data_IF_124278080631
#
_entry.id   IF_124278080631
#
_cell.length_a   1.000
_cell.length_b   1.000
_cell.length_c   1.000
_cell.angle_alpha   90.00
_cell.angle_beta   90.00
_cell.angle_gamma   90.00
#
_symmetry.space_group_name_H-M   'P 1'
#
loop_
_entity.id
_entity.type
_entity.pdbx_description
1 polymer ?
#
# COMPACT_ATOMS: atom_id res chain seq x y z
N UNK A 1 -10.34 8.44 -15.52
CA UNK A 1 -9.13 7.71 -15.30
C UNK A 1 -9.77 5.93 -15.50
N UNK A 2 -8.49 4.76 -15.82
CA UNK A 2 -8.92 3.57 -15.50
C UNK A 2 -8.49 3.16 -14.57
N UNK A 3 -8.57 2.09 -13.90
CA UNK A 3 -8.05 1.12 -12.76
C UNK A 3 -6.26 0.77 -13.29
N UNK A 4 -5.98 1.88 -12.01
CA UNK A 4 -4.43 1.34 -12.57
C UNK A 4 -3.66 0.52 -10.95
N UNK A 5 -3.33 -0.93 -11.56
CA UNK A 5 -2.62 -1.75 -10.32
C UNK A 5 -1.19 -1.89 -10.83
N UNK A 6 -0.38 -1.82 -9.51
CA UNK A 6 1.06 -1.61 -9.25
C UNK A 6 1.52 -3.08 -8.70
N UNK A 7 1.85 -4.11 -8.91
CA UNK A 7 2.76 -5.15 -8.17
C UNK A 7 3.93 -4.60 -7.88
N UNK A 8 4.45 -4.85 -6.87
CA UNK A 8 5.65 -4.03 -6.16
C UNK A 8 6.38 -5.47 -6.03
N UNK A 9 7.66 -5.43 -6.73
CA UNK A 9 8.77 -6.79 -7.19
C UNK A 9 9.52 -6.57 -5.56
N UNK A 10 9.08 -7.61 -4.85
CA UNK A 10 9.18 -7.82 -2.96
C UNK A 10 10.10 -8.97 -2.91
N UNK A 11 10.35 -9.93 -3.58
CA UNK A 11 10.56 -11.22 -3.58
C UNK A 11 9.93 -12.12 -2.85
N UNK A 12 9.79 -12.58 -1.83
CA UNK A 12 8.65 -13.36 -0.93
C UNK A 12 8.05 -12.68 -0.04
N UNK A 13 6.93 -12.63 -1.05
CA UNK A 13 5.62 -11.61 -0.10
C UNK A 13 4.51 -11.06 -1.28
N UNK A 14 3.77 -10.74 -0.95
CA UNK A 14 2.63 -9.66 -1.29
C UNK A 14 3.00 -8.26 -0.91
N UNK A 15 2.85 -7.60 -2.43
CA UNK A 15 2.66 -6.00 -2.19
C UNK A 15 2.21 -5.40 -2.95
N UNK A 16 1.37 -5.03 -3.07
CA UNK A 16 0.56 -4.21 -4.56
C UNK A 16 -0.09 -3.32 -4.20
N UNK A 17 -0.51 -2.21 -5.08
CA UNK A 17 -1.48 -0.97 -5.23
C UNK A 17 -2.14 -1.08 -6.21
N UNK A 18 -3.59 -0.68 -6.17
CA UNK A 18 -4.66 -0.55 -6.75
C UNK A 18 -5.03 0.77 -6.54
N UNK A 19 -5.25 1.68 -7.65
CA UNK A 19 -6.15 2.75 -7.53
C UNK A 19 -7.27 2.96 -8.87
N UNK A 20 -8.39 3.19 -7.74
CA UNK A 20 -9.80 2.51 -8.86
C UNK A 20 -10.01 3.90 -9.58
N UNK A 21 -10.96 4.39 -10.64
CA UNK A 21 -10.91 5.11 -11.64
C UNK A 21 -11.89 6.54 -10.33
N UNK A 22 -11.96 6.66 -9.68
CA UNK A 22 -12.58 7.99 -8.76
C UNK A 22 -11.22 8.08 -8.19
N UNK A 23 -10.03 8.09 -8.05
CA UNK A 23 -8.92 7.88 -6.78
C UNK A 23 -8.60 7.64 -5.76
N UNK A 24 -9.78 6.75 -4.98
CA UNK A 24 -9.39 6.05 -4.22
C UNK A 24 -8.75 4.90 -4.46
N UNK A 25 -8.01 4.46 -3.17
CA UNK A 25 -6.68 3.60 -3.21
C UNK A 25 -6.79 2.33 -2.36
N UNK A 26 -6.52 1.20 -2.75
CA UNK A 26 -6.67 -0.29 -2.08
C UNK A 26 -4.91 -0.87 -2.00
N UNK A 27 -4.27 -0.58 -0.78
CA UNK A 27 -3.00 -0.80 -0.66
C UNK A 27 -3.03 -2.32 -0.27
N UNK A 28 -2.88 -4.09 -0.73
CA UNK A 28 -2.40 -5.37 -0.39
C UNK A 28 -1.58 -5.50 0.12
N UNK A 29 -1.49 -5.62 1.34
CA UNK A 29 0.00 -5.69 2.23
C UNK A 29 1.04 -4.06 2.12
N UNK A 30 2.35 -4.54 3.07
CA UNK A 30 3.27 -3.74 2.91
C UNK A 30 4.73 -4.11 2.75
N UNK A 31 4.59 -5.05 2.47
CA UNK A 31 6.25 -5.80 2.57
C UNK A 31 7.44 -4.93 1.58
N UNK A 32 8.34 -5.72 1.84
CA UNK A 32 9.59 -4.81 1.45
C UNK A 32 10.61 -5.74 1.13
N UNK A 33 11.76 -5.37 0.10
CA UNK A 33 12.91 -6.02 0.13
C UNK A 33 13.84 -4.92 0.34
N UNK A 34 14.98 -5.33 0.90
CA UNK A 34 16.39 -4.18 1.16
C UNK A 34 16.85 -3.60 -0.31
N UNK A 35 16.95 -4.67 -0.57
CA UNK A 35 17.68 -4.52 -2.05
C UNK A 35 16.68 -3.86 -3.67
N UNK A 36 15.99 -3.82 -2.72
CA UNK A 36 15.04 -2.88 -4.36
C UNK A 36 14.28 -1.65 -3.52
N UNK A 37 13.51 -1.03 -4.46
CA UNK A 37 12.94 -0.07 -4.10
C UNK A 37 11.83 -0.24 -3.45
N UNK A 38 11.77 0.94 -2.29
CA UNK A 38 10.71 0.66 -1.62
C UNK A 38 9.60 1.17 -2.22
N UNK A 39 8.48 0.19 -1.71
CA UNK A 39 7.04 0.22 -2.29
C UNK A 39 6.65 1.78 -2.01
N UNK A 40 6.24 2.05 -0.33
CA UNK A 40 6.13 3.12 0.35
C UNK A 40 6.48 4.56 -0.31
N UNK A 41 7.68 4.55 -0.61
CA UNK A 41 8.27 5.32 -1.14
C UNK A 41 8.31 5.76 -2.67
N UNK A 42 7.96 4.72 -3.21
CA UNK A 42 7.95 5.02 -4.91
C UNK A 42 6.41 5.73 -4.87
N UNK A 43 5.24 5.11 -3.91
CA UNK A 43 3.75 5.43 -4.33
C UNK A 43 3.88 6.79 -3.59
N UNK A 44 4.56 7.31 -2.66
CA UNK A 44 4.48 8.72 -2.34
C UNK A 44 5.05 9.65 -3.37
N UNK A 45 6.07 9.29 -3.99
CA UNK A 45 6.50 9.83 -4.88
C UNK A 45 5.68 10.40 -6.30
N UNK A 46 4.82 8.89 -6.28
CA UNK A 46 3.96 9.12 -7.44
C UNK A 46 2.41 9.60 -7.34
N UNK A 47 2.10 9.50 -5.63
CA UNK A 47 0.62 9.74 -5.77
C UNK A 47 -0.18 10.74 -6.27
N UNK A 48 0.36 12.13 -6.41
CA UNK A 48 -0.27 13.20 -7.11
C UNK A 48 -0.14 13.18 -9.14
N UNK A 49 0.88 12.78 -8.82
CA UNK A 49 1.06 12.57 -10.40
C UNK A 49 0.24 11.04 -11.13
N UNK A 50 1.31 10.59 -11.54
CA UNK A 50 1.04 9.02 -12.47
C UNK A 50 0.11 8.29 -11.90
N UNK A 51 -0.16 8.42 -10.13
CA UNK A 51 -1.37 7.61 -9.85
C UNK A 51 -2.50 8.51 -9.64
N UNK A 52 -2.49 9.63 -9.35
CA UNK A 52 -3.61 10.54 -9.02
C UNK A 52 -4.99 10.09 -8.16
N UNK A 53 -4.13 9.78 -6.92
CA UNK A 53 -4.80 9.05 -5.75
C UNK A 53 -5.33 10.14 -4.77
N UNK A 54 -6.47 10.34 -4.65
CA UNK A 54 -7.44 10.91 -3.90
C UNK A 54 -7.60 10.53 -2.10
N UNK A 55 -6.95 11.90 -1.35
CA UNK A 55 -7.77 11.38 -0.31
C UNK A 55 -8.72 11.25 0.45
N UNK A 56 -9.36 10.31 0.94
CA UNK A 56 -10.32 10.18 1.80
C UNK A 56 -10.23 10.57 3.04
N UNK A 57 -11.25 11.42 3.47
CA UNK A 57 -10.96 11.71 5.32
C UNK A 57 -9.41 12.22 5.49
N UNK A 58 -9.10 13.06 4.81
CA UNK A 58 -7.27 13.50 5.52
C UNK A 58 -6.47 12.50 5.01
N UNK A 59 -6.72 11.32 4.59
CA UNK A 59 -5.57 10.04 4.80
C UNK A 59 -5.47 9.74 3.43
N UNK A 60 -4.45 9.61 2.64
CA UNK A 60 -3.64 9.17 1.17
C UNK A 60 -4.12 8.00 1.01
N UNK A 61 -4.12 6.72 1.88
CA UNK A 61 -4.95 5.68 1.26
C UNK A 61 -5.63 5.45 1.85
N UNK A 62 -6.87 4.81 1.34
CA UNK A 62 -8.37 4.55 1.39
C UNK A 62 -8.42 2.98 2.61
N UNK A 63 -7.44 2.52 2.09
CA UNK A 63 -7.47 1.19 2.30
C UNK A 63 -6.16 0.38 2.52
N UNK A 64 -5.63 0.00 3.98
CA UNK A 64 -4.51 -1.15 3.55
C UNK A 64 -5.08 -2.35 4.22
N UNK A 65 -4.61 -3.31 3.13
CA UNK A 65 -5.27 -5.01 3.53
C UNK A 65 -3.93 -5.82 4.24
N UNK A 66 -4.08 -5.96 4.56
CA UNK A 66 -2.87 -6.82 5.33
C UNK A 66 -3.29 -8.28 5.67
N UNK A 67 -2.42 -9.24 4.80
CA UNK A 67 -2.82 -10.30 4.34
C UNK A 67 -2.00 -11.72 5.55
N UNK A 68 -1.54 -11.52 5.84
CA UNK A 68 -0.40 -12.11 7.09
C UNK A 68 -0.29 -10.77 7.74
N UNK A 69 0.40 -11.40 9.31
CA UNK A 69 1.11 -10.22 10.02
C UNK A 69 2.54 -10.81 9.94
N UNK A 70 2.67 -11.95 9.44
CA UNK A 70 4.65 -12.16 8.88
C UNK A 70 5.18 -10.80 8.55
N UNK A 71 6.87 -10.56 8.81
CA UNK A 71 7.46 -9.28 8.55
C UNK A 71 7.47 -9.17 7.28
N UNK A 72 7.46 -9.90 6.86
CA UNK A 72 7.71 -9.76 4.82
C UNK A 72 6.39 -9.24 4.26
N UNK A 73 5.20 -9.57 4.96
CA UNK A 73 4.12 -8.34 4.85
C UNK A 73 3.48 -7.83 5.05
N UNK A 74 4.17 -7.15 6.47
CA UNK A 74 4.32 -6.08 7.46
C UNK A 74 5.62 -4.85 7.75
N UNK A 75 6.50 -5.67 6.62
CA UNK A 75 7.86 -4.65 7.33
C UNK A 75 7.53 -2.76 6.65
N UNK A 76 6.88 -2.20 6.36
CA UNK A 76 7.27 -0.84 5.75
C UNK A 76 5.89 -0.15 6.89
N UNK A 77 5.24 -1.24 7.94
CA UNK A 77 3.87 -0.42 9.01
C UNK A 77 4.57 1.03 9.12
N UNK A 78 5.85 0.90 9.54
CA UNK A 78 6.68 2.22 10.35
C UNK A 78 6.19 3.46 9.31
N UNK A 79 6.50 3.27 7.68
CA UNK A 79 6.56 4.26 6.79
C UNK A 79 5.20 4.40 6.06
N UNK A 80 3.84 3.19 6.23
CA UNK A 80 2.91 3.50 6.33
C UNK A 80 2.58 4.64 7.18
N UNK A 81 2.82 4.59 8.03
CA UNK A 81 2.25 5.90 9.05
C UNK A 81 2.62 7.17 8.92
N UNK A 82 4.02 6.46 8.52
CA UNK A 82 4.61 8.32 7.93
C UNK A 82 4.44 9.14 6.99
N UNK A 83 4.00 7.99 6.21
CA UNK A 83 4.14 8.90 4.48
C UNK A 83 2.68 8.61 3.56
N UNK A 84 2.19 7.66 4.24
CA UNK A 84 0.76 6.94 3.26
C UNK A 84 -0.65 6.72 4.57
N UNK A 85 -0.17 7.21 5.46
CA UNK A 85 -1.53 6.90 6.25
C UNK A 85 -2.59 6.39 5.74
N UNK A 86 -3.45 4.93 6.22
CA UNK A 86 -4.89 4.57 5.89
C UNK A 86 -5.66 4.54 6.84
N UNK A 87 -6.96 5.67 5.46
CA UNK A 87 -7.96 5.69 6.25
C UNK A 87 -8.97 4.12 7.54
N UNK A 88 -8.67 3.02 5.97
CA UNK A 88 -9.30 1.91 7.01
C UNK A 88 -8.04 1.35 6.98
N UNK A 89 -7.88 -0.01 7.77
CA UNK A 89 -7.23 -0.87 8.00
C UNK A 89 -7.88 -2.47 7.98
N UNK A 90 -7.86 -3.17 7.51
CA UNK A 90 -8.82 -5.15 7.25
C UNK A 90 -7.45 -5.68 7.57
N UNK A 91 -7.18 -6.49 8.76
CA UNK A 91 -5.93 -8.00 8.79
C UNK A 91 -6.74 -8.89 9.10
N UNK A 92 -6.36 -9.94 9.28
CA UNK A 92 -6.98 -11.43 9.51
C UNK A 92 -6.27 -10.87 11.14
N UNK A 93 -6.99 -11.67 12.35
CA UNK A 93 -6.81 -11.33 13.63
C UNK A 93 -6.27 -12.72 14.39
N UNK A 94 -6.76 -13.74 13.30
CA UNK A 94 -5.52 -15.09 14.11
C UNK A 94 -5.72 -16.07 12.29
N UNK A 95 -4.54 -17.09 12.32
CA UNK A 95 -3.64 -18.08 11.47
C UNK A 95 -4.64 -18.94 11.75
N UNK A 96 -4.97 -19.44 11.03
CA UNK A 96 -5.59 -20.87 10.89
C UNK A 96 -4.80 -22.23 10.96
#
# INVERSE_FOLDING_TARGET
MTLKLIVFDVNNAACSLAVCPNGYSLMVDCGYNNEKACPVDIIHALKDGFLEMKQYNGHDLTLLHITHPDDDHVGNAVKIIEKLPPYLLHRRKHEE
#
